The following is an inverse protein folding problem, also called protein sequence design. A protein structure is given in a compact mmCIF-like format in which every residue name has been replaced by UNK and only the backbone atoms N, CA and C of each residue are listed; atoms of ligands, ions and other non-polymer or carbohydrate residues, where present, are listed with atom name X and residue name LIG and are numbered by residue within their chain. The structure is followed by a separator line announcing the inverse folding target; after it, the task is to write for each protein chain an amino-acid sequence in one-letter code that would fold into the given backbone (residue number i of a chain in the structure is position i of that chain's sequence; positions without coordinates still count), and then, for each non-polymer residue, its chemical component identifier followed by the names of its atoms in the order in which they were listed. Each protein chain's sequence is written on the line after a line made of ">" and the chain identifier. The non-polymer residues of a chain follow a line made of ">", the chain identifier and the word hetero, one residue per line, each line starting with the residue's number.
data_IF_454972325930
#
_entry.id   IF_454972325930
#
_cell.length_a   1.000
_cell.length_b   1.000
_cell.length_c   1.000
_cell.angle_alpha   90.00
_cell.angle_beta   90.00
_cell.angle_gamma   90.00
#
_symmetry.space_group_name_H-M   'P 1'
#
loop_
_entity.id
_entity.type
_entity.pdbx_description
1 polymer ?
#
# COMPACT_ATOMS: atom_id res chain seq x y z
N UNK A 1 5.66 -46.64 25.50
CA UNK A 1 7.45 -46.08 25.49
C UNK A 1 7.98 -44.97 24.58
N UNK A 2 7.46 -44.06 24.71
CA UNK A 2 7.82 -42.59 23.86
C UNK A 2 8.73 -41.41 25.30
N UNK A 3 8.65 -41.74 26.42
CA UNK A 3 9.13 -41.22 27.04
C UNK A 3 10.48 -41.00 27.62
N UNK A 4 11.12 -42.12 27.18
CA UNK A 4 12.58 -42.20 27.47
C UNK A 4 13.63 -41.78 26.19
N UNK A 5 13.19 -41.42 25.28
CA UNK A 5 13.44 -41.00 24.37
C UNK A 5 14.34 -39.19 24.30
N UNK A 6 12.93 -38.75 25.02
CA UNK A 6 13.07 -37.30 24.96
C UNK A 6 14.20 -37.15 25.87
N UNK A 7 14.50 -37.79 27.12
CA UNK A 7 15.78 -37.56 28.40
C UNK A 7 17.21 -37.69 27.70
N UNK A 8 17.14 -38.24 26.29
CA UNK A 8 18.95 -38.37 25.96
C UNK A 8 18.98 -37.40 25.25
N UNK A 9 17.98 -36.90 24.29
CA UNK A 9 18.25 -35.69 23.37
C UNK A 9 18.39 -33.89 24.42
N UNK A 10 17.45 -34.12 25.14
CA UNK A 10 18.09 -33.20 26.04
C UNK A 10 19.24 -33.16 27.09
N UNK A 11 20.03 -34.07 27.24
CA UNK A 11 21.81 -34.24 27.96
C UNK A 11 22.25 -33.69 26.77
N UNK A 12 22.43 -34.27 25.25
CA UNK A 12 23.07 -34.17 24.40
C UNK A 12 22.74 -32.43 23.93
N UNK A 13 21.58 -31.97 24.25
CA UNK A 13 21.95 -30.28 23.87
C UNK A 13 22.54 -28.87 24.99
N UNK A 14 23.05 -30.05 26.12
CA UNK A 14 23.71 -29.11 27.23
C UNK A 14 25.34 -29.76 27.57
N UNK A 15 25.66 -30.79 26.59
CA UNK A 15 27.02 -31.11 26.29
C UNK A 15 28.09 -30.04 26.21
N UNK A 16 29.01 -29.79 26.36
CA UNK A 16 29.88 -28.47 26.58
C UNK A 16 31.18 -28.90 25.51
N UNK A 17 31.36 -29.00 23.98
CA UNK A 17 32.20 -28.89 23.54
C UNK A 17 32.94 -27.68 23.18
N UNK A 18 34.18 -27.65 23.34
CA UNK A 18 35.02 -26.64 22.76
C UNK A 18 35.27 -26.80 21.02
N UNK A 19 35.83 -25.50 21.19
CA UNK A 19 36.07 -25.31 19.28
C UNK A 19 37.50 -24.90 19.47
N UNK A 20 38.45 -25.65 19.49
CA UNK A 20 39.88 -24.52 19.01
C UNK A 20 40.47 -24.34 17.72
N UNK A 21 41.05 -23.23 17.38
CA UNK A 21 41.66 -22.44 16.55
C UNK A 21 43.57 -22.64 16.92
N UNK A 22 43.93 -23.45 16.99
CA UNK A 22 45.30 -23.91 16.52
C UNK A 22 45.94 -23.10 15.74
N UNK A 23 47.43 -22.52 15.51
CA UNK A 23 48.30 -22.33 14.85
C UNK A 23 49.51 -23.83 13.72
N UNK A 24 49.15 -23.58 12.70
CA UNK A 24 49.63 -24.69 12.13
C UNK A 24 51.05 -25.28 12.89
N UNK A 25 52.02 -24.13 12.41
CA UNK A 25 53.81 -24.02 12.57
C UNK A 25 53.73 -24.54 13.70
N UNK A 26 52.95 -23.11 14.83
CA UNK A 26 53.76 -23.12 16.72
C UNK A 26 52.69 -24.16 17.31
N UNK A 27 51.89 -24.50 16.69
CA UNK A 27 50.92 -25.15 17.53
C UNK A 27 50.34 -24.68 18.59
N UNK A 28 50.38 -23.17 18.38
CA UNK A 28 50.04 -22.49 19.62
C UNK A 28 48.37 -22.36 19.32
N UNK A 29 47.42 -22.41 20.69
CA UNK A 29 46.18 -21.84 20.69
C UNK A 29 45.81 -20.34 20.81
N UNK A 30 45.90 -20.30 19.62
CA UNK A 30 44.94 -18.72 18.79
C UNK A 30 43.67 -18.09 19.74
N UNK A 31 42.75 -19.30 19.88
CA UNK A 31 41.24 -18.82 19.68
C UNK A 31 40.67 -20.34 20.42
N UNK A 32 40.07 -19.89 21.79
CA UNK A 32 39.33 -21.03 22.18
C UNK A 32 38.08 -20.88 22.56
N UNK A 33 36.94 -21.55 22.02
CA UNK A 33 35.34 -20.86 22.31
C UNK A 33 34.97 -22.53 23.06
N UNK A 34 33.95 -22.34 24.12
CA UNK A 34 33.47 -23.17 24.50
C UNK A 34 31.89 -22.99 23.87
N UNK A 35 31.58 -23.99 22.80
CA UNK A 35 30.12 -24.42 22.45
C UNK A 35 29.27 -24.92 22.98
N UNK A 36 27.85 -24.56 23.12
CA UNK A 36 27.40 -25.96 23.84
C UNK A 36 25.92 -25.68 22.51
N UNK A 37 25.30 -26.90 21.68
CA UNK A 37 24.54 -27.02 21.12
C UNK A 37 23.71 -26.07 20.89
N UNK A 38 23.21 -25.80 22.35
CA UNK A 38 21.66 -25.09 22.90
C UNK A 38 22.33 -23.29 22.35
N UNK A 39 23.67 -23.11 22.94
CA UNK A 39 23.70 -21.50 22.71
C UNK A 39 24.07 -21.18 21.30
N UNK A 40 24.71 -22.13 20.35
CA UNK A 40 25.10 -22.26 18.93
C UNK A 40 23.28 -22.21 18.32
N UNK A 41 22.17 -22.92 18.97
CA UNK A 41 20.82 -23.09 18.00
C UNK A 41 20.22 -21.24 18.56
N UNK A 42 20.58 -21.05 20.17
CA UNK A 42 20.31 -20.06 19.91
C UNK A 42 20.86 -18.63 19.24
N UNK A 43 21.96 -18.56 19.17
CA UNK A 43 22.61 -17.21 18.50
C UNK A 43 22.32 -17.34 17.00
N UNK A 44 22.21 -18.88 16.40
CA UNK A 44 21.49 -19.06 15.06
C UNK A 44 19.79 -18.44 14.93
N UNK A 45 19.49 -18.86 15.95
CA UNK A 45 17.85 -18.15 15.60
C UNK A 45 17.77 -16.69 15.91
N UNK A 46 18.63 -16.29 17.28
CA UNK A 46 18.70 -14.80 16.90
C UNK A 46 18.90 -14.15 15.89
N UNK A 47 20.02 -14.62 15.45
CA UNK A 47 20.45 -14.22 14.32
C UNK A 47 19.94 -14.27 13.02
N UNK A 48 19.52 -15.15 13.11
CA UNK A 48 17.94 -15.10 11.85
C UNK A 48 16.88 -14.12 11.76
N UNK A 49 16.49 -14.08 13.32
CA UNK A 49 15.55 -13.25 13.90
C UNK A 49 15.84 -11.57 13.32
N UNK A 50 17.07 -11.23 13.88
CA UNK A 50 17.62 -9.84 13.65
C UNK A 50 18.26 -9.93 12.11
N UNK A 51 18.35 -10.83 11.44
CA UNK A 51 18.41 -10.40 10.00
C UNK A 51 17.19 -10.35 9.08
N UNK A 52 16.21 -11.27 9.33
CA UNK A 52 14.65 -10.84 9.22
C UNK A 52 14.38 -9.30 9.38
N UNK A 53 14.73 -9.09 10.59
CA UNK A 53 13.94 -7.99 10.96
C UNK A 53 14.75 -6.74 10.03
N UNK A 54 15.97 -7.03 10.09
CA UNK A 54 16.99 -5.82 9.41
C UNK A 54 16.99 -6.04 7.89
N UNK A 55 16.38 -6.88 7.01
CA UNK A 55 16.12 -6.91 5.72
C UNK A 55 14.83 -6.35 5.56
N UNK A 56 13.96 -6.07 6.36
CA UNK A 56 12.36 -6.22 6.35
C UNK A 56 12.37 -4.78 6.43
N UNK A 57 13.42 -3.88 7.74
CA UNK A 57 13.28 -2.74 7.57
C UNK A 57 14.12 -1.77 6.03
N UNK A 58 15.09 -2.41 5.65
CA UNK A 58 15.66 -2.12 4.64
C UNK A 58 14.57 -2.01 3.46
N UNK A 59 14.04 -3.05 3.27
CA UNK A 59 12.84 -3.07 2.52
C UNK A 59 11.70 -2.13 2.54
N UNK A 60 10.93 -1.95 3.62
CA UNK A 60 10.18 -0.86 4.23
C UNK A 60 10.73 0.75 3.77
N UNK A 61 11.96 0.84 4.13
CA UNK A 61 12.64 2.66 4.25
C UNK A 61 13.16 2.92 3.08
N UNK A 62 13.52 2.04 2.20
CA UNK A 62 13.71 1.87 0.99
C UNK A 62 13.53 2.00 -0.41
N UNK A 63 13.80 2.64 -1.60
CA UNK A 63 12.90 2.48 -2.83
C UNK A 63 12.66 1.12 -3.47
N UNK A 64 13.52 -0.04 -2.84
CA UNK A 64 13.37 -1.32 -3.02
C UNK A 64 11.29 -2.03 -3.54
N UNK A 65 10.90 -1.46 -2.27
CA UNK A 65 9.43 -1.81 -2.49
C UNK A 65 8.74 -1.55 -3.47
N UNK A 66 9.55 -0.19 -4.32
CA UNK A 66 8.67 0.45 -5.43
C UNK A 66 8.90 -0.32 -6.96
N UNK A 67 10.16 -1.49 -6.33
CA UNK A 67 10.56 -2.43 -7.91
C UNK A 67 9.70 -3.31 -8.10
N UNK A 68 8.65 -3.99 -7.12
CA UNK A 68 7.56 -4.56 -6.82
C UNK A 68 6.64 -4.62 -8.17
N UNK A 69 6.13 -5.32 -9.47
CA UNK A 69 5.04 -4.66 -10.11
C UNK A 69 4.27 -5.18 -9.10
N UNK A 70 3.22 -3.87 -9.46
CA UNK A 70 2.02 -4.27 -8.45
C UNK A 70 1.91 -2.98 -7.92
N UNK A 71 2.80 -2.42 -7.67
CA UNK A 71 3.09 -1.49 -6.66
C UNK A 71 3.32 0.18 -7.65
N UNK A 72 2.25 1.15 -7.51
CA UNK A 72 2.96 2.61 -8.40
C UNK A 72 3.68 3.12 -7.57
N UNK A 73 4.75 3.57 -7.99
CA UNK A 73 6.02 4.35 -6.97
C UNK A 73 4.86 5.73 -6.57
N UNK A 74 5.57 6.44 -5.54
CA UNK A 74 4.79 7.38 -5.03
C UNK A 74 4.91 8.55 -6.09
N UNK A 75 5.57 8.81 -6.75
CA UNK A 75 5.79 9.78 -7.74
C UNK A 75 4.94 9.55 -9.04
N UNK A 76 5.17 8.22 -9.22
CA UNK A 76 3.94 8.16 -10.48
C UNK A 76 2.51 8.39 -10.61
N UNK A 77 2.04 8.22 -9.08
CA UNK A 77 0.54 8.30 -8.26
C UNK A 77 0.44 9.68 -8.71
N UNK A 78 1.43 10.59 -8.21
CA UNK A 78 1.37 12.01 -8.11
C UNK A 78 1.72 12.62 -9.89
N UNK A 79 2.71 12.41 -10.42
CA UNK A 79 2.68 12.36 -11.92
C UNK A 79 1.10 12.27 -12.57
N UNK A 80 0.79 11.13 -12.54
CA UNK A 80 -0.98 10.74 -13.08
C UNK A 80 -1.89 11.59 -12.67
N UNK A 81 -2.00 11.93 -11.36
CA UNK A 81 -3.12 12.64 -10.80
C UNK A 81 -3.00 14.22 -11.63
N UNK A 82 -1.85 14.63 -10.98
CA UNK A 82 -1.29 15.75 -11.94
C UNK A 82 -1.62 16.08 -13.09
N UNK A 83 -1.34 15.19 -14.17
CA UNK A 83 -1.54 15.39 -15.79
C UNK A 83 -2.78 14.58 -15.91
N UNK A 84 -3.75 14.32 -14.83
CA UNK A 84 -5.39 14.05 -14.94
C UNK A 84 -5.76 15.33 -15.19
N UNK A 85 -5.57 16.06 -13.58
CA UNK A 85 -6.16 16.95 -13.66
C UNK A 85 -5.49 18.29 -14.84
N UNK A 86 -4.38 18.24 -15.39
CA UNK A 86 -4.71 19.23 -15.98
C UNK A 86 -5.08 18.83 -17.28
N UNK A 87 -4.94 17.73 -17.84
CA UNK A 87 -5.65 17.37 -19.06
C UNK A 87 -7.25 17.45 -19.05
N UNK A 88 -8.53 16.88 -17.92
CA UNK A 88 -8.80 17.50 -17.83
C UNK A 88 -9.59 19.29 -18.51
N UNK A 89 -8.50 19.78 -17.13
CA UNK A 89 -8.59 21.48 -17.80
C UNK A 89 -8.67 21.71 -19.17
N UNK A 90 -7.59 21.22 -19.75
CA UNK A 90 -7.22 21.40 -21.31
C UNK A 90 -8.25 20.92 -22.09
N UNK A 91 -9.04 19.90 -21.97
CA UNK A 91 -9.91 19.43 -22.62
C UNK A 91 -11.01 20.41 -22.65
N UNK A 92 -11.42 20.76 -21.22
CA UNK A 92 -12.44 22.10 -20.91
C UNK A 92 -12.45 22.95 -22.30
N UNK A 93 -11.41 23.36 -22.14
CA UNK A 93 -10.59 24.85 -22.64
C UNK A 93 -11.02 24.45 -24.27
N UNK A 94 -10.57 23.33 -24.45
CA UNK A 94 -10.48 23.33 -26.24
C UNK A 94 -12.04 22.80 -26.40
N UNK A 95 -13.32 22.30 -25.49
CA UNK A 95 -14.47 22.31 -25.89
C UNK A 95 -15.18 23.59 -26.25
N UNK A 96 -14.59 24.56 -25.67
CA UNK A 96 -15.18 25.96 -25.25
C UNK A 96 -14.71 26.65 -26.31
N UNK A 97 -13.36 26.32 -26.71
CA UNK A 97 -12.62 26.82 -28.25
C UNK A 97 -13.21 26.43 -29.31
N UNK A 98 -13.42 24.90 -29.46
CA UNK A 98 -14.21 24.09 -30.78
C UNK A 98 -15.76 24.80 -30.83
N UNK A 99 -16.35 25.09 -29.72
CA UNK A 99 -17.31 25.59 -30.01
C UNK A 99 -17.93 27.09 -30.76
N UNK A 100 -16.51 28.21 -30.05
CA UNK A 100 -16.29 29.25 -30.14
C UNK A 100 -15.92 29.63 -31.90
N UNK A 101 -15.49 28.79 -32.44
CA UNK A 101 -15.08 28.66 -33.81
C UNK A 101 -16.12 27.76 -34.42
N UNK A 102 -16.63 26.95 -34.13
CA UNK A 102 -17.80 26.40 -34.78
C UNK A 102 -19.33 27.49 -34.90
N UNK A 103 -18.98 28.52 -33.72
CA UNK A 103 -19.88 29.69 -34.09
C UNK A 103 -19.42 30.53 -35.06
N UNK A 104 -18.33 31.27 -35.07
CA UNK A 104 -17.80 31.79 -35.82
C UNK A 104 -18.29 30.95 -37.30
N UNK A 105 -17.64 30.22 -37.77
CA UNK A 105 -18.72 29.00 -38.80
C UNK A 105 -19.70 29.30 -39.30
N UNK A 106 -20.75 29.22 -38.65
CA UNK A 106 -21.90 29.39 -38.80
C UNK A 106 -22.43 30.33 -39.21
N UNK A 107 -22.10 31.52 -38.52
CA UNK A 107 -22.27 33.09 -38.67
C UNK A 107 -21.22 33.25 -39.97
N UNK A 108 -20.42 33.16 -40.33
CA UNK A 108 -20.02 32.82 -41.91
C UNK A 108 -20.70 32.41 -43.08
N UNK A 109 -21.20 31.59 -42.99
CA UNK A 109 -22.05 31.00 -43.62
C UNK A 109 -23.60 31.00 -43.46
N UNK A 110 -23.87 32.42 -42.90
CA UNK A 110 -25.40 32.61 -42.89
C UNK A 110 -26.59 31.74 -42.39
N UNK A 111 -26.22 30.48 -41.51
CA UNK A 111 -27.08 29.53 -41.20
C UNK A 111 -27.07 30.01 -40.10
N UNK A 112 -27.79 31.44 -39.45
CA UNK A 112 -27.97 31.67 -37.91
C UNK A 112 -29.23 31.26 -37.82
N UNK A 113 -30.09 30.99 -36.69
CA UNK A 113 -30.77 30.51 -35.72
C UNK A 113 -30.89 31.38 -34.64
N UNK A 114 -31.40 33.32 -34.85
CA UNK A 114 -31.69 34.14 -34.33
C UNK A 114 -32.16 34.14 -32.96
N UNK A 115 -33.06 32.52 -32.96
CA UNK A 115 -33.37 32.64 -31.77
C UNK A 115 -32.45 31.85 -30.30
N UNK A 116 -32.00 31.68 -30.55
CA UNK A 116 -31.37 30.76 -29.52
C UNK A 116 -29.85 31.26 -28.95
N UNK A 117 -29.47 32.82 -29.79
CA UNK A 117 -28.47 33.40 -29.52
C UNK A 117 -28.56 34.26 -28.00
N UNK A 118 -29.31 33.84 -26.84
CA UNK A 118 -28.59 34.49 -25.16
C UNK A 118 -27.30 34.01 -24.86
N UNK A 119 -26.78 34.92 -24.83
CA UNK A 119 -25.74 34.16 -23.70
C UNK A 119 -25.64 33.08 -22.57
N UNK A 120 -27.17 33.16 -21.86
CA UNK A 120 -27.61 32.25 -21.07
C UNK A 120 -27.72 30.78 -21.76
N UNK A 121 -28.16 30.98 -22.79
CA UNK A 121 -28.20 30.11 -23.58
C UNK A 121 -27.24 28.87 -24.47
N UNK A 122 -25.91 29.54 -24.21
CA UNK A 122 -24.81 29.06 -25.15
C UNK A 122 -23.98 28.15 -23.99
N UNK A 123 -24.65 28.87 -22.37
CA UNK A 123 -23.95 28.44 -21.20
C UNK A 123 -24.94 27.14 -20.97
N UNK A 124 -26.16 27.29 -21.12
CA UNK A 124 -27.36 26.37 -20.58
C UNK A 124 -26.96 24.99 -21.47
N UNK A 125 -26.56 25.35 -22.84
CA UNK A 125 -26.20 24.46 -23.78
C UNK A 125 -24.89 23.24 -23.66
N UNK A 126 -23.91 23.84 -22.65
CA UNK A 126 -22.63 23.18 -22.15
C UNK A 126 -23.18 22.68 -21.11
N UNK A 127 -23.77 23.14 -20.03
CA UNK A 127 -24.19 22.77 -18.92
C UNK A 127 -24.79 21.23 -19.21
N UNK A 128 -24.63 20.59 -19.44
CA UNK A 128 -25.55 18.83 -19.07
C UNK A 128 -26.75 18.91 -18.29
N UNK A 129 -27.92 18.69 -19.14
CA UNK A 129 -29.04 18.79 -18.66
C UNK A 129 -29.25 18.44 -16.88
N UNK A 130 -29.20 18.66 -15.47
CA UNK A 130 -29.24 17.66 -14.49
C UNK A 130 -30.08 17.00 -14.21
N UNK A 131 -30.80 16.67 -15.85
CA UNK A 131 -32.27 15.59 -15.84
C UNK A 131 -31.16 14.24 -16.00
N UNK A 132 -30.57 14.58 -16.40
CA UNK A 132 -30.06 13.25 -17.51
C UNK A 132 -28.79 12.32 -16.38
N UNK A 133 -28.11 13.65 -15.89
CA UNK A 133 -26.77 12.87 -14.61
C UNK A 133 -27.77 11.75 -13.93
N UNK A 134 -27.74 9.86 -14.08
CA UNK A 134 -27.80 9.32 -12.95
C UNK A 134 -27.28 9.74 -11.82
N UNK A 135 -27.93 9.75 -10.83
CA UNK A 135 -27.30 10.18 -9.71
C UNK A 135 -27.61 8.62 -8.85
N UNK A 136 -27.44 7.63 -9.18
CA UNK A 136 -27.68 6.69 -8.84
C UNK A 136 -26.05 6.17 -8.46
N UNK A 137 -26.52 6.20 -6.87
CA UNK A 137 -24.80 5.51 -6.24
C UNK A 137 -23.83 4.48 -7.08
N UNK A 138 -22.67 4.23 -7.38
CA UNK A 138 -21.92 3.53 -8.20
C UNK A 138 -21.94 1.99 -7.53
N UNK A 139 -22.15 1.22 -8.14
CA UNK A 139 -21.94 -0.54 -7.45
C UNK A 139 -20.73 -0.19 -6.62
N UNK A 140 -19.70 0.13 -6.58
CA UNK A 140 -18.40 0.76 -6.17
C UNK A 140 -18.34 1.43 -4.58
N UNK A 141 -18.79 2.51 -4.86
CA UNK A 141 -19.49 3.21 -3.50
C UNK A 141 -20.37 2.29 -2.34
N UNK A 142 -21.73 1.59 -3.04
CA UNK A 142 -22.14 0.73 -2.19
C UNK A 142 -21.74 -0.58 -1.17
N UNK A 143 -20.23 -0.64 -1.30
CA UNK A 143 -19.79 -1.63 -1.35
C UNK A 143 -18.71 -1.00 -0.33
N UNK A 144 -18.52 0.07 -0.94
CA UNK A 144 -17.41 0.75 0.50
C UNK A 144 -18.36 1.26 1.08
N UNK A 145 -19.68 1.38 0.51
CA UNK A 145 -20.16 2.19 2.72
C UNK A 145 -20.62 0.91 3.28
N UNK A 146 -20.72 -0.28 2.52
CA UNK A 146 -21.38 -1.70 3.38
C UNK A 146 -20.01 -2.23 4.13
N UNK A 147 -18.61 -1.80 3.59
CA UNK A 147 -17.58 -1.91 4.26
C UNK A 147 -17.32 -1.48 5.70
N UNK A 148 -17.01 0.20 5.31
CA UNK A 148 -17.14 1.15 6.39
C UNK A 148 -18.31 0.71 7.27
N UNK A 149 -19.21 0.80 6.92
CA UNK A 149 -20.31 0.55 8.13
C UNK A 149 -20.29 -0.63 9.00
N UNK A 150 -19.31 -1.99 8.53
CA UNK A 150 -18.84 -3.22 8.81
C UNK A 150 -17.88 -2.56 9.98
N UNK A 151 -16.76 -2.44 9.28
CA UNK A 151 -15.72 -1.87 10.03
C UNK A 151 -15.42 -0.95 11.22
N UNK A 152 -16.82 -0.12 11.18
CA UNK A 152 -16.93 0.97 12.45
C UNK A 152 -17.91 -0.14 13.59
N UNK A 153 -19.02 -1.10 13.54
CA UNK A 153 -19.33 -1.58 14.08
C UNK A 153 -18.55 -2.47 14.78
N UNK A 154 -17.26 -3.21 14.53
CA UNK A 154 -16.24 -4.21 14.88
C UNK A 154 -15.60 -3.16 15.89
N UNK A 155 -15.67 -2.29 15.50
CA UNK A 155 -14.63 -1.06 16.41
C UNK A 155 -15.10 -0.32 17.19
N UNK A 156 -17.24 -0.42 17.24
CA UNK A 156 -17.74 -0.19 18.36
C UNK A 156 -18.05 -1.55 19.61
N UNK A 157 -18.13 -2.43 18.76
CA UNK A 157 -18.03 -3.85 19.49
C UNK A 157 -16.94 -4.57 20.23
N UNK A 158 -15.58 -3.59 19.75
CA UNK A 158 -14.45 -3.83 20.69
C UNK A 158 -13.94 -2.77 21.82
N UNK A 159 -14.38 -1.84 21.72
CA UNK A 159 -14.84 -0.36 22.33
C UNK A 159 -15.81 -0.76 23.54
N UNK A 160 -16.57 -1.86 23.65
CA UNK A 160 -17.66 -2.13 24.48
C UNK A 160 -17.11 -3.45 25.22
N UNK A 161 -16.70 -4.03 24.68
CA UNK A 161 -15.72 -5.55 25.14
C UNK A 161 -14.48 -5.09 26.54
N UNK A 162 -13.61 -3.86 25.93
CA UNK A 162 -12.52 -3.04 26.79
C UNK A 162 -13.59 -2.80 28.02
N UNK A 163 -14.25 -2.13 27.51
CA UNK A 163 -15.36 -1.42 28.71
C UNK A 163 -16.04 -2.58 30.02
N UNK A 164 -16.12 -3.58 29.30
CA UNK A 164 -17.00 -4.84 30.41
C UNK A 164 -15.62 -5.68 31.20
N UNK A 165 -14.27 -5.60 30.61
CA UNK A 165 -13.09 -5.98 31.40
C UNK A 165 -12.52 -5.03 32.03
N UNK A 166 -12.29 -3.93 32.35
CA UNK A 166 -12.33 -3.15 33.12
C UNK A 166 -12.62 -2.76 34.20
N UNK A 167 -14.28 -3.22 34.33
CA UNK A 167 -15.25 -3.57 35.59
C UNK A 167 -15.27 -4.50 36.26
N UNK A 168 -14.23 -5.36 36.31
CA UNK A 168 -13.89 -7.17 37.16
C UNK A 168 -12.92 -6.99 37.82
#
# INVERSE_FOLDING_TARGET
>A
MAKKKKKNLRKKLFIKNRLVILNEDTFEEIFSFRLTLMNVFVTFTLGGIFLILVTTFIIAFTPLREFIPGYSSTELKRNATRLAIKSDSLETALKQNEAYIKGIQKVLKGELEYSKFNKDSILSETAEDPSDLNMKASDAEVKLRDEVANTEKELQTKTQNKKKSDKK
#
